data_IF_948581144855
#
_entry.id   IF_948581144855
#
_cell.length_a   1.000
_cell.length_b   1.000
_cell.length_c   1.000
_cell.angle_alpha   90.00
_cell.angle_beta   90.00
_cell.angle_gamma   90.00
#
_symmetry.space_group_name_H-M   'P 1'
#
loop_
_entity.id
_entity.type
_entity.pdbx_description
1 polymer ?
#
# COMPACT_ATOMS: atom_id res chain seq x y z
N UNK A 1 25.97 -4.88 0.38
CA UNK A 1 24.79 -4.43 -0.25
C UNK A 1 24.89 -5.14 -1.74
N UNK A 2 23.71 -5.23 -1.96
CA UNK A 2 23.02 -6.24 -3.27
C UNK A 2 21.81 -5.24 -3.46
N UNK A 3 21.20 -5.15 -4.65
CA UNK A 3 20.84 -4.46 -5.77
C UNK A 3 20.37 -5.36 -6.67
N UNK A 4 19.44 -6.15 -5.69
CA UNK A 4 18.49 -7.22 -6.76
C UNK A 4 17.13 -6.60 -7.46
N UNK A 5 16.93 -7.38 -8.85
CA UNK A 5 15.48 -7.35 -9.70
C UNK A 5 14.75 -7.98 -8.96
N UNK A 6 14.31 -8.07 -7.75
CA UNK A 6 13.55 -8.35 -6.54
C UNK A 6 12.46 -7.00 -6.58
N UNK A 7 11.23 -7.30 -7.02
CA UNK A 7 10.21 -6.05 -6.89
C UNK A 7 9.77 -5.97 -5.30
N UNK A 8 9.84 -4.66 -4.69
CA UNK A 8 9.56 -4.34 -3.18
C UNK A 8 7.33 -4.67 -3.09
N UNK A 9 7.37 -5.26 -2.14
CA UNK A 9 5.69 -5.61 -1.46
C UNK A 9 5.45 -6.53 -2.89
N UNK A 10 5.93 -7.57 -2.97
CA UNK A 10 5.66 -9.10 -3.82
C UNK A 10 4.30 -9.16 -3.90
N UNK A 11 3.76 -9.22 -2.88
CA UNK A 11 2.26 -9.24 -2.50
C UNK A 11 1.01 -8.47 -3.43
N UNK A 12 1.60 -6.90 -3.42
CA UNK A 12 0.81 -6.07 -3.72
C UNK A 12 1.49 -5.77 -5.35
N UNK A 13 2.28 -6.43 -5.39
CA UNK A 13 2.89 -6.76 -7.18
C UNK A 13 2.06 -7.77 -7.61
N UNK A 14 1.24 -8.75 -6.98
CA UNK A 14 0.90 -10.16 -7.29
C UNK A 14 -0.86 -10.26 -8.17
N UNK A 15 -1.29 -10.75 -8.99
CA UNK A 15 -1.74 -11.42 -9.35
C UNK A 15 -2.60 -12.23 -9.63
N UNK A 16 -4.54 -12.22 -8.67
CA UNK A 16 -4.69 -13.59 -8.39
C UNK A 16 -6.16 -13.08 -7.63
N UNK A 17 -7.52 -14.16 -8.31
CA UNK A 17 -8.56 -13.70 -7.50
C UNK A 17 -8.76 -13.72 -6.54
N UNK A 18 -9.65 -13.02 -5.77
CA UNK A 18 -9.51 -12.51 -4.05
C UNK A 18 -10.12 -14.21 -3.53
N UNK A 19 -8.90 -13.99 -2.26
CA UNK A 19 -9.67 -15.91 -1.51
C UNK A 19 -8.61 -16.37 -2.10
N UNK A 20 -7.64 -16.24 -2.33
CA UNK A 20 -6.28 -16.99 -2.86
C UNK A 20 -4.76 -16.09 -2.73
N UNK A 21 -5.00 -15.08 -1.43
CA UNK A 21 -3.86 -14.39 -1.54
C UNK A 21 -2.43 -15.83 -0.76
N UNK A 22 -2.73 -16.01 0.65
CA UNK A 22 -2.07 -17.08 0.86
C UNK A 22 -1.89 -18.41 -0.39
N UNK A 23 -2.71 -18.86 -0.97
CA UNK A 23 -2.20 -19.49 -2.21
C UNK A 23 -0.88 -19.32 -3.27
N UNK A 24 -0.95 -18.11 -3.66
CA UNK A 24 -0.41 -16.95 -4.33
C UNK A 24 1.18 -17.06 -3.56
N UNK A 25 1.23 -16.89 -2.59
CA UNK A 25 2.30 -16.75 -1.18
C UNK A 25 3.22 -17.96 -1.37
N UNK A 26 2.17 -19.29 -1.49
CA UNK A 26 2.58 -20.34 -1.21
C UNK A 26 3.59 -21.06 -2.27
N UNK A 27 2.71 -20.44 -3.64
CA UNK A 27 3.05 -21.13 -4.93
C UNK A 27 4.46 -20.10 -5.35
N UNK A 28 5.07 -19.25 -4.64
CA UNK A 28 6.20 -18.01 -4.73
C UNK A 28 7.14 -19.12 -5.01
N UNK A 29 7.95 -19.35 -6.19
CA UNK A 29 9.81 -19.81 -5.99
C UNK A 29 10.38 -19.21 -5.25
N UNK A 30 10.38 -18.06 -5.30
CA UNK A 30 11.66 -16.58 -4.27
C UNK A 30 11.34 -16.85 -2.59
N UNK A 31 11.86 -17.40 -2.30
CA UNK A 31 11.41 -17.84 -0.56
C UNK A 31 11.66 -16.58 0.37
N UNK A 32 12.09 -16.06 -0.13
CA UNK A 32 13.03 -14.64 0.65
C UNK A 32 11.35 -13.84 -0.01
N UNK A 33 10.95 -13.33 -1.12
CA UNK A 33 9.56 -12.69 -1.31
C UNK A 33 8.74 -13.12 -1.07
N UNK A 34 8.57 -14.35 -0.68
CA UNK A 34 7.61 -15.27 -0.70
C UNK A 34 7.06 -15.07 1.17
N UNK A 35 8.28 -14.62 2.35
CA UNK A 35 8.00 -14.29 3.47
C UNK A 35 8.21 -12.98 3.47
N UNK A 36 7.81 -11.90 2.74
CA UNK A 36 8.26 -9.89 2.48
C UNK A 36 6.23 -10.28 1.89
N UNK A 37 5.82 -11.44 1.19
CA UNK A 37 4.46 -11.22 0.60
C UNK A 37 3.17 -11.90 1.95
N UNK A 38 4.15 -12.80 3.00
CA UNK A 38 3.50 -13.13 3.92
C UNK A 38 3.00 -12.15 4.87
N UNK A 39 4.24 -11.16 5.17
CA UNK A 39 3.94 -10.22 6.26
C UNK A 39 3.27 -9.41 5.35
N UNK A 40 2.94 -8.82 3.99
CA UNK A 40 2.29 -7.81 3.14
C UNK A 40 0.86 -8.56 3.61
N UNK A 41 0.80 -10.07 3.96
CA UNK A 41 -0.64 -10.27 4.18
C UNK A 41 -1.25 -10.22 5.29
N UNK A 42 -0.15 -10.17 6.65
CA UNK A 42 -0.33 -9.78 7.76
C UNK A 42 -0.89 -8.66 8.03
N UNK A 43 0.02 -7.38 7.08
CA UNK A 43 -0.21 -6.31 7.07
C UNK A 43 -1.83 -5.88 6.85
N UNK A 44 -2.03 -6.23 5.54
CA UNK A 44 -3.13 -5.69 5.03
C UNK A 44 -4.27 -6.66 5.60
N UNK A 45 -4.10 -7.72 6.45
CA UNK A 45 -5.24 -8.29 7.01
C UNK A 45 -5.54 -7.47 8.87
N UNK A 46 -4.91 -6.66 8.94
CA UNK A 46 -4.45 -6.07 10.35
C UNK A 46 -3.92 -6.83 11.66
N UNK A 47 -2.93 -7.80 11.24
CA UNK A 47 -2.20 -8.38 11.95
C UNK A 47 -0.97 -7.73 12.19
N UNK A 48 -0.80 -6.70 13.24
CA UNK A 48 0.29 -5.88 13.00
C UNK A 48 1.50 -6.75 14.01
N UNK A 49 1.21 -7.21 14.62
CA UNK A 49 2.01 -7.47 15.65
C UNK A 49 2.96 -9.05 14.65
N UNK A 50 2.30 -9.96 13.96
CA UNK A 50 2.84 -11.12 13.32
C UNK A 50 3.59 -10.42 12.09
N UNK A 51 3.15 -8.86 11.03
CA UNK A 51 3.24 -8.45 10.17
C UNK A 51 5.03 -8.14 10.77
N UNK A 52 5.27 -7.43 11.80
CA UNK A 52 6.33 -7.23 12.63
C UNK A 52 7.67 -7.89 12.86
N UNK A 53 6.97 -8.88 13.08
CA UNK A 53 8.04 -10.26 13.95
C UNK A 53 8.22 -11.14 12.43
N UNK A 54 7.64 -11.16 11.47
CA UNK A 54 7.83 -11.62 10.39
C UNK A 54 8.92 -11.06 9.27
N UNK A 55 8.87 -9.40 9.52
CA UNK A 55 9.67 -8.50 8.86
C UNK A 55 10.93 -8.13 10.03
N UNK A 56 10.99 -8.49 10.65
CA UNK A 56 12.54 -8.48 11.82
C UNK A 56 13.64 -9.04 10.93
N UNK A 57 13.98 -10.48 10.33
CA UNK A 57 14.66 -11.27 10.21
C UNK A 57 15.19 -10.14 8.85
N UNK A 58 14.32 -9.32 8.33
CA UNK A 58 14.82 -8.38 6.25
C UNK A 58 15.07 -7.06 7.12
N UNK A 59 15.53 -6.58 8.09
CA UNK A 59 15.83 -4.91 8.72
C UNK A 59 16.91 -5.01 8.04
N UNK A 60 18.08 -5.75 8.15
CA UNK A 60 19.21 -5.36 8.09
C UNK A 60 20.00 -6.23 6.86
N UNK A 61 19.03 -6.94 5.95
CA UNK A 61 19.86 -7.78 4.70
C UNK A 61 20.17 -6.43 4.08
N UNK A 62 21.30 -7.26 3.27
CA UNK A 62 22.12 -6.87 2.67
C UNK A 62 21.12 -6.64 1.02
N UNK A 63 20.91 -7.03 0.36
CA UNK A 63 19.24 -6.73 -0.35
C UNK A 63 18.58 -5.75 -0.31
N UNK A 64 18.85 -4.78 -0.77
CA UNK A 64 17.86 -3.35 -0.58
C UNK A 64 16.29 -3.24 -0.83
N UNK A 65 16.17 -4.50 -2.28
CA UNK A 65 14.86 -4.63 -2.23
C UNK A 65 13.72 -5.54 -1.22
N UNK A 66 14.56 -6.23 -0.56
CA UNK A 66 14.20 -6.92 0.58
C UNK A 66 14.03 -5.85 1.92
N UNK A 67 14.83 -5.71 2.24
CA UNK A 67 15.44 -4.50 3.67
C UNK A 67 13.97 -2.86 3.22
N UNK A 68 13.78 -2.81 1.77
CA UNK A 68 12.78 -1.64 1.99
C UNK A 68 11.52 -2.07 2.10
N UNK A 69 11.14 -3.68 1.11
CA UNK A 69 9.98 -3.78 1.97
C UNK A 69 9.66 -4.52 3.55
N UNK A 70 10.56 -5.08 3.93
CA UNK A 70 10.85 -4.92 5.30
C UNK A 70 10.36 -3.89 5.96
N UNK A 71 11.23 -2.61 6.12
CA UNK A 71 11.10 -0.89 6.66
C UNK A 71 9.78 -0.76 6.21
N UNK A 72 9.02 -0.57 5.20
CA UNK A 72 7.75 -0.10 5.15
C UNK A 72 6.70 -0.75 5.89
N UNK A 73 7.10 -2.41 5.68
CA UNK A 73 5.45 -3.17 6.57
C UNK A 73 6.02 -3.04 8.28
N UNK A 74 7.41 -2.77 8.50
CA UNK A 74 7.56 -2.79 10.03
C UNK A 74 7.41 -1.07 10.58
N UNK A 75 7.59 -0.31 9.68
CA UNK A 75 6.68 1.31 9.92
C UNK A 75 6.09 1.39 10.43
N UNK A 76 4.93 0.94 9.10
CA UNK A 76 3.34 1.08 9.65
C UNK A 76 2.71 -0.12 10.93
N UNK A 77 3.49 -1.15 10.70
CA UNK A 77 2.93 -1.93 11.81
C UNK A 77 3.48 -1.71 13.11
N UNK A 78 4.31 -1.34 13.20
CA UNK A 78 5.07 -0.64 14.66
C UNK A 78 4.07 0.78 14.89
N UNK A 79 3.54 1.53 14.16
CA UNK A 79 2.91 2.74 14.27
C UNK A 79 1.45 1.94 15.40
N UNK A 80 0.75 1.03 14.60
CA UNK A 80 0.04 0.47 15.13
C UNK A 80 0.32 0.02 16.38
N UNK A 81 0.82 -0.85 16.60
CA UNK A 81 1.35 -1.30 18.09
C UNK A 81 2.24 -0.66 19.13
N UNK A 82 2.21 1.18 18.38
CA UNK A 82 2.41 1.94 19.57
C UNK A 82 3.68 2.05 19.67
N UNK A 83 5.37 1.42 19.17
CA UNK A 83 6.37 1.73 18.99
C UNK A 83 6.82 2.54 17.81
N UNK A 84 6.56 3.88 18.42
CA UNK A 84 6.98 4.76 17.50
C UNK A 84 8.58 4.78 17.13
N UNK A 85 8.96 4.12 18.41
CA UNK A 85 10.69 4.67 18.16
C UNK A 85 11.04 3.39 16.90
N UNK A 86 10.57 2.53 16.90
CA UNK A 86 10.76 1.35 16.04
C UNK A 86 10.42 2.12 14.39
N UNK A 87 9.23 2.34 14.75
CA UNK A 87 8.60 3.24 13.30
C UNK A 87 9.20 3.86 12.60
N UNK A 88 9.82 5.18 13.22
CA UNK A 88 10.69 5.95 12.99
C UNK A 88 12.48 5.56 12.35
N UNK A 89 12.82 4.46 13.05
CA UNK A 89 14.42 3.79 12.86
C UNK A 89 14.14 3.19 11.50
N UNK A 90 13.12 2.49 11.08
CA UNK A 90 12.26 2.07 9.99
C UNK A 90 12.24 2.73 9.08
N UNK A 91 11.60 4.07 8.69
CA UNK A 91 11.86 5.21 8.08
C UNK A 91 12.86 5.96 7.80
N UNK A 92 13.77 6.19 9.15
CA UNK A 92 15.32 6.65 8.08
C UNK A 92 16.06 5.49 7.60
N UNK A 93 15.74 4.28 7.68
CA UNK A 93 16.90 3.31 7.16
C UNK A 93 15.96 3.42 5.78
N UNK A 94 14.37 3.47 5.17
CA UNK A 94 14.19 4.01 3.89
C UNK A 94 15.20 5.34 3.39
N UNK A 95 15.02 6.23 3.84
CA UNK A 95 15.65 7.28 3.58
C UNK A 95 16.91 7.33 3.15
N UNK A 96 17.53 6.97 4.17
CA UNK A 96 19.11 6.33 3.81
C UNK A 96 19.69 5.45 2.95
N UNK A 97 18.27 4.48 2.28
CA UNK A 97 18.51 3.37 1.28
C UNK A 97 18.39 4.20 -0.12
N UNK A 98 17.31 4.91 -0.10
CA UNK A 98 16.92 5.57 -1.21
C UNK A 98 18.12 7.08 -1.40
N UNK A 99 18.86 7.08 -0.25
CA UNK A 99 19.57 8.33 -0.73
C UNK A 99 20.93 7.37 -1.55
N UNK A 100 21.11 6.28 -0.60
CA UNK A 100 22.49 6.06 -1.60
C UNK A 100 21.96 5.00 -2.76
N UNK A 101 20.78 4.26 -3.28
CA UNK A 101 20.26 4.21 -4.45
C UNK A 101 20.46 5.05 -5.23
N UNK A 102 19.68 6.36 -5.34
CA UNK A 102 19.96 7.14 -6.02
C UNK A 102 21.07 7.70 -6.40
N UNK A 103 22.13 7.90 -5.62
CA UNK A 103 23.99 8.35 -5.92
C UNK A 103 24.26 7.24 -6.56
N UNK A 104 24.39 5.87 -6.50
CA UNK A 104 24.67 4.41 -6.99
C UNK A 104 24.15 4.41 -8.97
N UNK A 105 25.27 3.56 -9.45
CA UNK A 105 24.67 3.23 -10.49
C UNK A 105 23.85 2.21 -10.86
N UNK A 106 22.31 2.52 -9.87
CA UNK A 106 21.55 1.55 -9.85
C UNK A 106 20.37 1.69 -11.07
N UNK A 107 19.41 0.88 -11.50
CA UNK A 107 18.70 0.91 -12.67
C UNK A 107 17.91 1.70 -12.55
N UNK A 108 17.31 2.31 -13.15
CA UNK A 108 15.56 2.77 -13.30
C UNK A 108 14.68 2.28 -12.49
N UNK A 109 14.13 0.98 -12.86
CA UNK A 109 13.53 0.03 -12.05
C UNK A 109 13.97 0.17 -10.58
N UNK A 110 15.37 -0.35 -9.84
CA UNK A 110 15.49 -0.12 -8.46
C UNK A 110 15.79 0.75 -8.12
N UNK A 111 16.03 2.41 -8.71
CA UNK A 111 15.42 3.45 -8.53
C UNK A 111 13.96 4.03 -8.05
N UNK A 112 12.98 2.84 -8.72
CA UNK A 112 11.86 3.82 -8.51
C UNK A 112 11.20 2.91 -7.36
N UNK A 113 11.87 1.45 -6.65
CA UNK A 113 11.65 0.92 -5.94
C UNK A 113 11.60 1.41 -4.90
N UNK A 114 12.70 1.92 -4.84
CA UNK A 114 13.35 3.14 -3.74
C UNK A 114 12.21 4.23 -3.37
N UNK A 115 12.19 5.24 -4.47
CA UNK A 115 11.36 6.06 -4.35
C UNK A 115 10.01 5.60 -4.22
N UNK A 116 9.39 4.69 -4.66
CA UNK A 116 8.12 3.95 -4.13
C UNK A 116 8.14 3.80 -2.67
N UNK A 117 9.10 3.28 -2.62
CA UNK A 117 9.17 2.65 -0.75
C UNK A 117 9.08 4.42 0.20
N UNK A 118 10.18 5.27 0.11
CA UNK A 118 9.98 6.12 -0.07
C UNK A 118 8.82 7.19 0.09
N UNK A 119 8.20 7.19 -1.03
CA UNK A 119 6.95 8.20 -1.02
C UNK A 119 5.68 7.31 -0.79
N UNK A 120 5.57 6.26 -0.76
CA UNK A 120 4.68 5.06 0.15
C UNK A 120 4.51 5.86 1.79
N UNK A 121 5.61 6.06 2.47
CA UNK A 121 5.76 6.16 3.43
C UNK A 121 5.53 7.87 4.52
N UNK A 122 6.13 8.57 3.01
CA UNK A 122 5.76 10.11 4.04
C UNK A 122 4.34 10.09 3.18
N UNK A 123 3.91 9.52 2.31
CA UNK A 123 2.37 9.64 2.17
C UNK A 123 1.02 9.62 2.89
N UNK A 124 1.38 8.09 3.86
CA UNK A 124 0.72 7.91 4.73
C UNK A 124 0.78 8.59 6.25
N UNK A 125 1.60 8.63 6.04
CA UNK A 125 2.27 9.37 7.52
C UNK A 125 1.99 10.94 7.07
N UNK A 126 1.64 11.26 6.16
CA UNK A 126 1.68 13.11 5.90
C UNK A 126 2.47 13.49 6.21
N UNK A 127 3.69 13.40 6.24
CA UNK A 127 4.99 13.92 6.29
C UNK A 127 5.62 14.59 4.41
N UNK A 128 5.84 15.68 4.38
CA UNK A 128 6.12 16.52 3.22
C UNK A 128 7.52 15.94 2.28
N UNK A 129 7.41 15.10 1.33
CA UNK A 129 8.83 15.24 0.99
C UNK A 129 9.85 16.34 0.61
N UNK A 130 11.51 15.90 1.02
CA UNK A 130 11.80 16.48 1.01
C UNK A 130 12.22 17.18 -0.66
N UNK A 131 12.49 18.31 -0.65
CA UNK A 131 12.70 19.29 -1.79
C UNK A 131 13.85 18.73 -3.07
N UNK A 132 14.71 17.78 -2.87
CA UNK A 132 15.78 17.67 -3.29
C UNK A 132 15.72 15.78 -3.90
N UNK A 133 14.39 15.28 -3.52
CA UNK A 133 13.98 14.29 -3.83
C UNK A 133 13.75 14.11 -5.00
N UNK A 134 13.56 13.53 -6.03
CA UNK A 134 13.23 13.17 -7.58
C UNK A 134 11.87 13.44 -7.70
N UNK A 135 11.15 13.60 -8.16
CA UNK A 135 9.74 13.70 -8.55
C UNK A 135 8.97 12.53 -9.16
N UNK A 136 7.92 11.65 -7.70
CA UNK A 136 7.88 10.55 -8.12
C UNK A 136 7.22 10.27 -9.50
N UNK A 137 6.32 10.85 -10.04
CA UNK A 137 5.65 10.66 -10.97
C UNK A 137 6.41 10.31 -12.38
N UNK A 138 7.80 10.52 -12.36
CA UNK A 138 8.85 9.89 -13.47
C UNK A 138 9.17 9.11 -13.40
N UNK A 139 8.93 8.38 -11.84
CA UNK A 139 9.25 6.73 -11.64
C UNK A 139 8.89 5.57 -11.73
N UNK A 140 7.29 6.43 -11.76
CA UNK A 140 5.98 5.45 -11.89
C UNK A 140 5.94 4.49 -13.20
N UNK A 141 6.55 4.91 -14.21
CA UNK A 141 6.48 3.91 -15.47
C UNK A 141 7.61 2.86 -15.19
N UNK A 142 8.39 2.80 -14.79
CA UNK A 142 9.61 1.91 -13.98
C UNK A 142 9.33 1.00 -12.98
N UNK A 143 7.88 1.23 -12.49
CA UNK A 143 7.24 0.16 -11.44
C UNK A 143 6.85 -1.16 -12.23
N UNK A 144 6.81 -2.26 -12.01
CA UNK A 144 5.61 -3.20 -11.95
C UNK A 144 4.81 -2.81 -12.17
N UNK A 145 3.28 -3.72 -12.88
CA UNK A 145 2.16 -2.81 -12.89
C UNK A 145 0.98 -2.97 -11.36
N UNK A 146 1.47 -3.98 -10.91
CA UNK A 146 0.44 -3.71 -9.57
C UNK A 146 1.29 -2.31 -8.41
N UNK A 147 2.36 -2.46 -8.55
CA UNK A 147 3.24 -1.23 -7.89
C UNK A 147 2.77 0.36 -8.09
N UNK A 148 2.89 -0.04 -9.52
CA UNK A 148 2.24 1.16 -10.41
C UNK A 148 0.75 1.71 -9.84
N UNK A 149 0.05 0.32 -9.89
CA UNK A 149 -0.95 1.00 -9.56
C UNK A 149 -1.50 1.37 -8.35
N UNK A 150 -0.57 0.51 -7.61
CA UNK A 150 -0.77 1.00 -5.96
C UNK A 150 -0.12 2.69 -5.73
N UNK A 151 1.06 3.02 -6.45
CA UNK A 151 1.96 4.44 -6.88
C UNK A 151 0.86 5.27 -7.19
N UNK A 152 -0.34 4.96 -8.28
CA UNK A 152 -1.25 5.59 -8.53
C UNK A 152 -2.20 6.21 -7.60
N UNK A 153 -2.72 4.68 -6.82
CA UNK A 153 -3.62 5.06 -5.63
C UNK A 153 -2.83 6.31 -4.67
N UNK A 154 -1.34 6.00 -4.45
CA UNK A 154 -1.32 7.13 -3.49
C UNK A 154 -1.02 8.45 -3.98
N UNK A 155 -0.87 8.43 -5.13
CA UNK A 155 -0.91 9.64 -5.71
C UNK A 155 -2.23 10.75 -6.09
N UNK A 156 -3.03 9.78 -5.89
CA UNK A 156 -4.35 10.11 -6.36
C UNK A 156 -4.59 11.00 -4.52
N UNK A 157 -4.80 9.93 -3.65
CA UNK A 157 -4.74 10.40 -2.18
C UNK A 157 -3.93 11.83 -1.99
N UNK A 158 -2.65 12.04 -2.16
CA UNK A 158 -2.32 13.02 -1.97
C UNK A 158 -3.08 14.21 -2.76
N UNK A 159 -3.43 14.02 -4.23
CA UNK A 159 -4.54 15.14 -4.69
C UNK A 159 -5.49 15.18 -3.88
N UNK A 160 -6.16 13.84 -3.90
CA UNK A 160 -7.31 14.42 -2.52
C UNK A 160 -7.19 15.25 -1.55
N UNK A 161 -5.30 15.20 -0.97
CA UNK A 161 -5.45 15.94 0.54
C UNK A 161 -5.63 17.15 0.34
N UNK A 162 -5.06 17.81 -1.34
CA UNK A 162 -4.90 19.26 -1.74
C UNK A 162 -6.45 19.93 -2.20
N UNK A 163 -7.49 18.78 -2.07
CA UNK A 163 -8.75 18.69 -2.48
C UNK A 163 -8.61 19.18 -3.85
N UNK A 164 -8.29 18.45 -4.49
CA UNK A 164 -8.58 18.45 -5.88
C UNK A 164 -9.56 17.30 -6.11
N UNK A 165 -10.34 16.57 -6.40
CA UNK A 165 -11.36 15.77 -6.24
C UNK A 165 -11.07 15.28 -7.27
N UNK A 166 -11.98 15.58 -8.46
CA UNK A 166 -12.06 15.45 -9.59
C UNK A 166 -10.89 14.82 -10.47
N UNK A 167 -9.55 16.03 -10.02
CA UNK A 167 -8.02 15.29 -10.90
C UNK A 167 -8.11 14.13 -10.02
N UNK A 168 -8.18 13.45 -8.58
CA UNK A 168 -7.82 12.66 -7.42
C UNK A 168 -8.70 11.65 -8.51
N UNK A 169 -9.61 11.50 -8.51
CA UNK A 169 -10.61 10.54 -9.19
C UNK A 169 -10.12 10.10 -10.57
N UNK A 170 -10.23 11.37 -11.56
CA UNK A 170 -9.45 10.98 -12.93
C UNK A 170 -8.22 10.35 -13.06
N UNK A 171 -7.34 10.44 -12.00
CA UNK A 171 -5.95 9.70 -12.16
C UNK A 171 -6.60 8.09 -11.55
N UNK A 172 -7.15 7.78 -10.28
CA UNK A 172 -7.71 6.74 -10.12
C UNK A 172 -8.38 5.92 -11.82
N UNK A 173 -9.10 6.75 -12.43
CA UNK A 173 -10.06 6.20 -13.63
C UNK A 173 -9.13 6.11 -14.31
N UNK A 174 -7.81 6.60 -14.97
CA UNK A 174 -6.69 6.46 -15.58
C UNK A 174 -5.96 5.16 -15.21
N UNK A 175 -6.17 4.66 -13.72
CA UNK A 175 -5.13 3.65 -13.70
C UNK A 175 -6.23 2.42 -13.55
N UNK A 176 -7.60 2.03 -13.12
CA UNK A 176 -7.90 1.04 -13.91
C UNK A 176 -8.48 1.06 -15.74
N UNK A 177 -8.08 1.68 -16.24
CA UNK A 177 -7.77 1.20 -17.49
C UNK A 177 -6.09 0.97 -17.99
N UNK A 178 -5.81 1.14 -16.95
CA UNK A 178 -4.00 0.51 -17.18
C UNK A 178 -4.00 -1.03 -16.79
N UNK A 179 -4.80 -1.10 -15.92
CA UNK A 179 -5.03 -2.62 -15.03
C UNK A 179 -5.49 -3.68 -16.09
N UNK A 180 -4.53 -4.48 -17.07
CA UNK A 180 -4.55 -5.92 -17.41
C UNK A 180 -5.20 -6.97 -16.63
N UNK A 181 -5.17 -7.24 -15.64
CA UNK A 181 -5.68 -8.47 -14.85
C UNK A 181 -6.06 -7.80 -13.57
N UNK A 182 -6.58 -8.35 -12.60
CA UNK A 182 -6.59 -8.81 -10.96
C UNK A 182 -5.78 -8.25 -10.27
N UNK A 183 -5.03 -7.20 -9.55
CA UNK A 183 -4.17 -6.72 -8.34
C UNK A 183 -5.03 -6.21 -7.54
N UNK A 184 -5.92 -7.36 -6.50
CA UNK A 184 -6.59 -6.93 -5.53
C UNK A 184 -6.04 -5.48 -4.26
N UNK A 185 -4.77 -5.79 -4.38
CA UNK A 185 -4.56 -5.13 -3.18
C UNK A 185 -4.50 -3.28 -3.65
N UNK A 186 -4.19 -3.07 -4.50
CA UNK A 186 -3.82 -1.75 -5.86
C UNK A 186 -5.16 -1.29 -6.21
N UNK A 187 -6.22 -2.37 -6.24
CA UNK A 187 -7.45 -2.07 -6.36
C UNK A 187 -8.35 -1.62 -5.55
N UNK A 188 -8.03 -2.27 -3.96
CA UNK A 188 -9.17 -2.19 -3.10
C UNK A 188 -8.71 -0.68 -2.59
N UNK A 189 -7.46 0.19 -2.86
CA UNK A 189 -7.13 1.22 -2.68
C UNK A 189 -7.41 2.51 -3.65
N UNK A 190 -7.44 2.12 -4.77
CA UNK A 190 -8.34 2.98 -6.31
C UNK A 190 -9.25 2.81 -5.90
N UNK A 191 -10.21 2.19 -5.09
CA UNK A 191 -11.76 2.36 -5.28
C UNK A 191 -11.82 2.77 -3.55
N UNK A 192 -11.23 2.90 -2.98
CA UNK A 192 -11.23 3.53 -1.72
C UNK A 192 -10.77 5.19 -2.20
N UNK A 193 -10.00 5.30 -2.29
CA UNK A 193 -9.72 6.45 -3.09
C UNK A 193 -10.77 7.48 -3.59
N UNK A 194 -11.27 6.55 -4.79
CA UNK A 194 -11.99 6.80 -5.65
C UNK A 194 -13.53 7.24 -5.14
N UNK A 195 -13.93 5.99 -4.42
CA UNK A 195 -15.36 6.74 -2.94
C UNK A 195 -14.54 8.15 -2.39
N UNK A 196 -13.48 8.31 -1.72
CA UNK A 196 -13.10 9.58 -0.88
C UNK A 196 -13.89 10.57 -1.87
N UNK A 197 -13.44 10.43 -3.36
CA UNK A 197 -12.95 11.77 -4.02
C UNK A 197 -14.90 12.06 -4.79
N UNK A 198 -16.26 10.74 -4.85
CA UNK A 198 -16.96 11.09 -4.99
C UNK A 198 -18.22 11.30 -3.87
N UNK A 199 -17.46 11.41 -2.66
CA UNK A 199 -18.27 11.79 -1.34
C UNK A 199 -18.22 13.00 -1.63
N UNK A 200 -16.91 13.71 -1.81
CA UNK A 200 -16.83 15.47 -2.00
C UNK A 200 -17.45 16.16 -3.20
N UNK A 201 -17.24 14.76 -4.39
CA UNK A 201 -18.09 15.63 -5.63
C UNK A 201 -19.94 15.28 -5.37
N UNK A 202 -19.91 15.25 -4.50
CA UNK A 202 -21.41 14.78 -4.39
C UNK A 202 -22.39 13.45 -4.87
N UNK A 203 -21.37 12.91 -5.41
CA UNK A 203 -21.60 11.60 -6.37
C UNK A 203 -22.22 10.39 -5.63
N UNK A 204 -23.22 10.28 -4.50
CA UNK A 204 -23.54 9.24 -3.28
C UNK A 204 -23.41 7.85 -4.17
N UNK A 205 -23.99 7.64 -4.83
CA UNK A 205 -24.52 6.15 -5.49
C UNK A 205 -23.34 5.83 -6.20
N UNK A 206 -22.44 6.65 -6.90
CA UNK A 206 -21.10 6.13 -7.47
C UNK A 206 -20.52 5.78 -5.80
N UNK A 207 -19.95 6.59 -5.19
CA UNK A 207 -19.20 6.54 -3.99
C UNK A 207 -19.76 4.91 -3.45
N UNK A 208 -20.76 4.90 -2.95
CA UNK A 208 -21.26 3.36 -2.77
C UNK A 208 -21.57 2.36 -3.34
N UNK A 209 -21.43 2.79 -5.03
CA UNK A 209 -20.61 1.47 -5.70
C UNK A 209 -19.29 1.40 -5.42
N UNK A 210 -18.08 2.16 -5.62
CA UNK A 210 -16.72 2.18 -5.32
C UNK A 210 -16.60 1.20 -3.75
N UNK A 211 -16.82 1.72 -2.39
CA UNK A 211 -16.66 1.00 -1.42
C UNK A 211 -17.32 -0.45 -1.47
N UNK A 212 -18.08 -0.74 -2.06
CA UNK A 212 -18.98 -2.04 -2.23
C UNK A 212 -17.59 -3.37 -3.18
N UNK A 213 -17.38 -2.45 -3.90
CA UNK A 213 -16.36 -2.67 -4.78
C UNK A 213 -14.96 -3.67 -4.29
N UNK A 214 -14.21 -2.35 -3.55
CA UNK A 214 -13.28 -2.34 -2.71
C UNK A 214 -13.81 -3.84 -1.62
N UNK A 215 -14.85 -3.69 -0.82
CA UNK A 215 -15.22 -4.81 0.12
C UNK A 215 -15.26 -5.89 -0.25
N UNK A 216 -16.29 -6.16 -1.79
CA UNK A 216 -15.68 -8.08 -2.44
C UNK A 216 -14.44 -7.79 -2.53
N UNK A 217 -13.91 -7.21 -2.83
CA UNK A 217 -12.33 -7.72 -3.28
C UNK A 217 -11.86 -8.25 -2.02
N UNK A 218 -11.83 -7.13 -1.31
CA UNK A 218 -11.27 -7.03 -0.07
C UNK A 218 -11.64 -8.61 1.09
N UNK A 219 -13.11 -8.99 1.39
CA UNK A 219 -13.74 -9.84 2.07
C UNK A 219 -12.77 -10.96 1.89
N UNK A 220 -12.72 -11.92 0.81
CA UNK A 220 -12.64 -13.39 1.06
C UNK A 220 -11.29 -13.30 1.76
N UNK A 221 -9.89 -12.41 1.09
CA UNK A 221 -8.55 -12.50 1.77
C UNK A 221 -8.30 -11.89 3.18
N UNK A 222 -9.85 -11.03 3.86
CA UNK A 222 -9.83 -10.18 5.09
C UNK A 222 -8.72 -9.17 4.60
N UNK A 223 -8.80 -8.45 3.38
CA UNK A 223 -7.71 -6.47 3.52
C UNK A 223 -8.73 -6.09 4.12
N UNK A 224 -8.15 -5.64 5.17
CA UNK A 224 -8.64 -4.69 6.18
C UNK A 224 -8.19 -3.00 6.13
N UNK A 225 -6.87 -3.15 6.26
CA UNK A 225 -6.14 -2.46 6.72
C UNK A 225 -6.25 -0.84 5.45
N UNK A 226 -7.22 -1.40 4.12
CA UNK A 226 -7.52 0.24 3.69
C UNK A 226 -8.30 0.68 3.95
N UNK A 227 -9.07 -0.09 4.74
CA UNK A 227 -10.80 0.94 4.97
C UNK A 227 -10.08 1.16 6.98
N UNK A 228 -9.35 0.92 7.27
CA UNK A 228 -8.67 1.02 8.59
C UNK A 228 -7.83 2.91 8.94
N UNK A 229 -7.08 2.88 7.29
CA UNK A 229 -6.50 3.69 7.20
C UNK A 229 -7.27 4.88 6.43
N UNK A 230 -8.13 5.01 5.82
CA UNK A 230 -8.98 5.78 5.67
C UNK A 230 -10.87 5.52 6.13
N UNK A 231 -10.63 5.39 7.36
CA UNK A 231 -11.44 5.28 8.31
C UNK A 231 -12.39 6.25 8.70
N UNK A 232 -11.87 7.27 9.02
CA UNK A 232 -12.44 8.39 9.07
C UNK A 232 -12.88 9.58 7.94
N UNK A 233 -12.45 9.10 6.46
CA UNK A 233 -13.15 9.88 5.39
C UNK A 233 -13.94 8.84 4.95
N UNK A 234 -14.23 7.39 5.36
CA UNK A 234 -15.40 6.73 4.54
C UNK A 234 -16.18 6.30 5.47
N UNK A 235 -16.33 7.01 6.77
CA UNK A 235 -17.18 6.29 8.09
C UNK A 235 -18.34 6.23 7.54
N UNK A 236 -18.81 7.43 7.09
CA UNK A 236 -20.52 7.49 6.72
C UNK A 236 -20.86 5.94 5.64
N UNK A 237 -20.20 5.55 4.74
CA UNK A 237 -20.41 4.72 3.78
C UNK A 237 -20.28 3.37 4.07
N UNK A 238 -18.95 3.32 5.17
CA UNK A 238 -18.93 2.14 5.41
C UNK A 238 -19.71 1.50 6.49
N UNK A 239 -20.54 2.57 7.06
CA UNK A 239 -21.75 2.35 8.17
C UNK A 239 -23.14 1.84 7.18
N UNK A 240 -23.48 2.43 6.33
CA UNK A 240 -24.16 1.90 5.61
C UNK A 240 -23.70 0.90 4.72
N UNK A 241 -22.84 0.62 3.71
CA UNK A 241 -22.27 -0.45 3.29
C UNK A 241 -21.83 -2.31 3.97
N UNK A 242 -21.24 -1.69 5.26
CA UNK A 242 -20.39 -2.72 5.99
C UNK A 242 -21.12 -3.10 7.08
N UNK A 243 -21.61 -2.32 7.75
CA UNK A 243 -22.19 -2.51 9.05
C UNK A 243 -23.15 -3.73 9.34
N UNK A 244 -23.57 -3.88 8.22
CA UNK A 244 -24.52 -4.88 8.24
C UNK A 244 -24.23 -6.11 7.73
N UNK A 245 -23.06 -6.65 7.10
CA UNK A 245 -22.80 -7.71 7.00
C UNK A 245 -21.52 -8.05 7.32
N UNK A 246 -20.79 -7.48 8.14
CA UNK A 246 -20.05 -7.82 9.15
C UNK A 246 -19.43 -7.42 10.00
N UNK A 247 -19.62 -8.61 11.77
CA UNK A 247 -19.58 -8.06 13.06
C UNK A 247 -18.43 -7.90 13.89
N UNK A 248 -17.40 -8.78 12.60
CA UNK A 248 -16.10 -8.92 13.38
C UNK A 248 -14.89 -7.86 12.65
N UNK A 249 -15.39 -7.22 11.66
CA UNK A 249 -14.34 -5.85 11.62
C UNK A 249 -14.84 -4.69 12.37
N UNK A 250 -16.31 -4.92 12.61
CA UNK A 250 -16.45 -3.94 14.08
C UNK A 250 -15.51 -3.75 15.00
N UNK A 251 -15.02 -5.06 15.27
CA UNK A 251 -14.35 -4.63 16.95
C UNK A 251 -13.15 -4.22 16.56
N UNK A 252 -12.16 -4.08 15.40
CA UNK A 252 -11.26 -3.70 15.39
C UNK A 252 -11.38 -2.49 14.57
N UNK A 253 -12.78 -1.93 14.77
CA UNK A 253 -12.74 -0.58 14.40
C UNK A 253 -12.73 0.01 15.94
N UNK A 254 -13.30 -0.02 16.65
CA UNK A 254 -13.31 0.38 18.24
C UNK A 254 -11.27 0.02 18.86
N UNK A 255 -11.32 -0.28 18.42
CA UNK A 255 -9.74 -0.58 19.04
C UNK A 255 -8.48 0.56 18.34
N UNK A 256 -8.88 1.33 17.59
CA UNK A 256 -7.73 2.03 16.85
C UNK A 256 -7.88 3.66 17.46
#
# INVERSE_FOLDING_TARGET
MILSDRAVLPLTGSTFEPGNAEKVIKEMEDKESAQIALAEYYYFSANAELCAETVKPYLSQEDIMLRLSADMLYTFANLTIGDSKAAQQAREDIQRCMVQVVQENATMEQKASCLFAYYVTNIFLHITPEKKVPPFLQYIPYLPTGQRLFAISLLAHETYLRQEYARAKGLVQGAFLMADTTYPIPIIYLNCVQAMCQINLKEQKEAIHSVNSAWEMARPDRFWEPFIEYHGLLQGLLEVCVRKKNQRFISSWQAG
#
